data_IF_385185404045
#
_entry.id   IF_385185404045
#
_cell.length_a   1.000
_cell.length_b   1.000
_cell.length_c   1.000
_cell.angle_alpha   90.00
_cell.angle_beta   90.00
_cell.angle_gamma   90.00
#
_symmetry.space_group_name_H-M   'P 1'
#
loop_
_entity.id
_entity.type
_entity.pdbx_description
1 polymer ?
#
# COMPACT_ATOMS: atom_id res chain seq x y z
N UNK A 1 18.75 2.65 7.73
CA UNK A 1 18.45 1.88 7.06
C UNK A 1 17.10 1.05 7.02
N UNK A 2 16.92 0.59 8.54
CA UNK A 2 14.81 0.62 9.09
C UNK A 2 14.04 1.34 7.84
N UNK A 3 13.99 2.66 8.12
CA UNK A 3 13.57 3.65 7.59
C UNK A 3 13.15 3.67 5.99
N UNK A 4 14.32 3.37 5.57
CA UNK A 4 14.72 3.52 3.91
C UNK A 4 13.68 2.67 3.19
N UNK A 5 13.57 0.77 4.00
CA UNK A 5 12.63 -0.14 4.11
C UNK A 5 11.30 -0.09 3.83
N UNK A 6 10.86 0.86 4.91
CA UNK A 6 9.54 1.10 5.32
C UNK A 6 9.05 2.41 3.76
N UNK A 7 10.08 3.25 3.47
CA UNK A 7 9.57 3.86 2.50
C UNK A 7 9.78 3.35 1.24
N UNK A 8 10.12 2.53 1.12
CA UNK A 8 10.31 2.02 0.17
C UNK A 8 9.55 0.40 0.05
N UNK A 9 8.42 0.63 0.70
CA UNK A 9 7.54 -0.66 1.08
C UNK A 9 7.79 -2.09 0.85
N UNK A 10 8.80 -2.38 1.07
CA UNK A 10 9.80 -3.45 1.30
C UNK A 10 9.52 -3.81 2.92
N UNK A 11 8.60 -3.93 2.94
CA UNK A 11 8.08 -4.76 4.74
C UNK A 11 8.51 -6.01 5.52
N UNK A 12 8.32 -6.79 4.79
CA UNK A 12 9.08 -8.30 4.83
C UNK A 12 10.86 -7.77 5.07
N UNK A 13 11.29 -7.43 4.16
CA UNK A 13 12.86 -6.77 4.42
C UNK A 13 13.33 -5.91 5.67
N UNK A 14 12.19 -5.07 6.21
CA UNK A 14 12.08 -4.09 7.33
C UNK A 14 12.38 -5.19 8.36
N UNK A 15 11.14 -5.96 8.45
CA UNK A 15 10.98 -6.99 9.98
C UNK A 15 11.96 -8.21 9.59
N UNK A 16 12.52 -8.84 8.82
CA UNK A 16 13.87 -9.51 8.68
C UNK A 16 15.08 -8.82 9.42
N UNK A 17 15.76 -7.70 8.87
CA UNK A 17 16.45 -6.95 9.52
C UNK A 17 16.26 -6.20 11.24
N UNK A 18 14.95 -5.90 11.56
CA UNK A 18 14.31 -5.62 12.69
C UNK A 18 14.51 -6.72 13.88
N UNK A 19 14.49 -8.18 13.39
CA UNK A 19 14.59 -9.29 13.87
C UNK A 19 15.77 -9.63 14.13
N UNK A 20 16.54 -9.49 13.25
CA UNK A 20 18.40 -9.61 13.13
C UNK A 20 19.09 -9.29 13.97
N UNK A 21 18.86 -8.03 14.49
CA UNK A 21 19.85 -7.24 15.18
C UNK A 21 18.92 -6.60 16.69
N UNK A 22 19.30 -7.44 17.61
CA UNK A 22 18.83 -7.22 19.18
C UNK A 22 18.84 -5.72 19.61
N UNK A 23 20.14 -4.75 19.19
CA UNK A 23 20.28 -3.78 19.02
C UNK A 23 18.80 -2.67 19.20
N UNK A 24 18.00 -3.20 17.87
CA UNK A 24 16.76 -2.60 17.27
C UNK A 24 15.93 -2.92 18.31
N UNK A 25 16.01 -4.17 18.98
CA UNK A 25 14.79 -4.20 19.98
C UNK A 25 15.40 -3.68 21.07
N UNK A 26 16.02 -3.68 21.66
CA UNK A 26 16.51 -2.84 23.17
C UNK A 26 16.09 -1.14 22.71
N UNK A 27 17.07 -0.72 21.73
CA UNK A 27 16.55 0.43 21.50
C UNK A 27 14.65 1.09 21.44
N UNK A 28 13.73 0.12 20.90
CA UNK A 28 12.75 0.18 20.64
C UNK A 28 11.65 -0.58 22.06
N UNK A 29 12.35 -0.93 22.91
CA UNK A 29 11.35 -1.64 24.01
C UNK A 29 11.00 -0.40 25.19
N UNK A 30 11.97 0.69 24.89
CA UNK A 30 10.95 1.72 26.09
C UNK A 30 10.07 2.17 25.23
N UNK A 31 10.04 2.01 23.79
CA UNK A 31 8.50 2.45 23.23
C UNK A 31 7.03 1.76 22.97
N UNK A 32 6.50 1.94 24.11
CA UNK A 32 4.98 0.89 24.10
C UNK A 32 4.70 0.96 23.13
N UNK A 33 4.38 -0.55 22.32
CA UNK A 33 3.57 -0.34 21.09
C UNK A 33 4.25 0.01 20.18
N UNK A 34 5.48 -0.03 19.40
CA UNK A 34 6.15 0.49 18.30
C UNK A 34 6.06 -0.47 17.30
N UNK A 35 6.03 -1.50 17.23
CA UNK A 35 5.78 -2.47 16.16
C UNK A 35 4.28 -2.40 15.49
N UNK A 36 2.81 -2.24 16.52
CA UNK A 36 1.87 -2.07 16.43
C UNK A 36 1.65 -0.67 15.64
N UNK A 37 2.73 0.42 16.04
CA UNK A 37 2.71 1.77 14.83
C UNK A 37 3.14 1.70 13.85
N UNK A 38 4.57 0.54 13.49
CA UNK A 38 4.76 0.42 12.46
C UNK A 38 3.41 -0.17 11.02
N UNK A 39 3.11 -1.54 12.09
CA UNK A 39 2.01 -1.72 10.91
C UNK A 39 0.79 -0.97 10.99
N UNK A 40 0.51 -0.01 11.62
CA UNK A 40 -0.89 1.41 11.14
C UNK A 40 0.03 1.56 10.20
N UNK A 41 1.04 2.26 9.85
CA UNK A 41 2.01 2.94 9.32
C UNK A 41 1.61 1.96 7.55
N UNK A 42 2.11 0.87 7.64
CA UNK A 42 1.57 -0.21 6.39
C UNK A 42 0.36 -0.23 6.15
N UNK A 43 -0.17 -0.36 7.20
CA UNK A 43 -2.02 -0.36 6.48
C UNK A 43 -1.99 1.02 5.90
N UNK A 44 -1.69 2.06 6.63
CA UNK A 44 -2.35 3.12 5.44
C UNK A 44 -1.43 3.31 4.48
N UNK A 45 -0.45 2.72 4.01
CA UNK A 45 -0.03 2.91 2.68
C UNK A 45 -0.84 1.29 1.79
N UNK A 46 -1.19 0.23 2.45
CA UNK A 46 -1.95 -0.77 1.72
C UNK A 46 -3.69 0.03 1.78
N UNK A 47 -3.88 1.15 2.96
CA UNK A 47 -6.12 1.56 2.30
C UNK A 47 -5.41 2.49 1.19
N UNK A 48 -4.39 3.19 0.67
CA UNK A 48 -4.26 3.88 -0.39
C UNK A 48 -4.14 3.23 -1.77
N UNK A 49 -3.52 2.35 -2.06
CA UNK A 49 -2.89 1.57 -3.19
C UNK A 49 -3.92 0.21 -3.35
N UNK A 50 -4.94 -0.39 -2.42
CA UNK A 50 -5.09 -1.61 -2.94
C UNK A 50 -7.07 -1.70 -2.52
N UNK A 51 -7.68 -2.13 -3.34
CA UNK A 51 -8.74 -2.64 -3.18
C UNK A 51 -9.38 -3.74 -2.65
N UNK A 52 -8.12 -4.88 -2.85
CA UNK A 52 -8.10 -6.25 -2.46
C UNK A 52 -6.79 -6.61 -2.09
N UNK A 53 -6.06 -7.62 -1.75
CA UNK A 53 -4.89 -8.01 -1.43
C UNK A 53 -4.82 -9.35 -0.95
N UNK A 54 -4.01 -10.45 -1.44
CA UNK A 54 -4.15 -11.43 -0.70
C UNK A 54 -3.77 -11.44 0.67
N UNK A 55 -4.61 -12.50 1.36
CA UNK A 55 -4.11 -12.43 3.24
C UNK A 55 -3.02 -12.96 3.28
N UNK A 56 -2.17 -13.90 2.64
CA UNK A 56 -1.06 -14.39 3.00
C UNK A 56 0.06 -13.44 2.66
N UNK A 57 -0.07 -12.56 1.35
CA UNK A 57 1.31 -11.18 1.25
C UNK A 57 0.32 -10.22 2.56
N UNK A 58 -0.63 -9.93 2.86
CA UNK A 58 -1.04 -9.12 3.78
C UNK A 58 -0.06 -9.43 4.80
N UNK A 59 -0.03 -10.56 5.81
CA UNK A 59 0.39 -11.22 6.88
C UNK A 59 1.44 -11.28 6.89
N UNK A 60 2.55 -11.32 5.99
CA UNK A 60 3.90 -11.07 5.66
C UNK A 60 4.06 -9.60 5.64
N UNK A 61 3.40 -8.65 5.29
CA UNK A 61 4.01 -6.93 5.45
C UNK A 61 3.40 -6.46 7.15
N UNK A 62 2.36 -7.86 7.49
CA UNK A 62 1.95 -6.90 9.33
C UNK A 62 2.76 -7.28 9.81
N UNK A 63 4.13 -8.81 9.61
CA UNK A 63 4.51 -9.94 10.27
C UNK A 63 3.91 -10.41 11.45
N UNK A 64 2.44 -10.33 11.40
CA UNK A 64 0.94 -11.48 12.19
C UNK A 64 1.30 -12.87 11.19
N UNK A 65 1.16 -13.34 11.73
CA UNK A 65 0.47 -15.22 11.45
C UNK A 65 1.66 -15.98 11.60
N UNK A 66 1.18 -16.99 11.75
CA UNK A 66 2.49 -18.40 11.99
C UNK A 66 2.68 -18.80 10.32
N UNK A 67 4.12 -19.08 10.32
CA UNK A 67 4.60 -20.25 8.69
C UNK A 67 4.02 -21.13 8.19
N UNK A 68 2.56 -21.18 8.33
CA UNK A 68 1.75 -22.45 7.75
C UNK A 68 -0.14 -21.89 7.69
N UNK A 69 -0.24 -20.83 6.43
CA UNK A 69 -1.34 -20.62 5.65
C UNK A 69 -2.30 -20.43 6.19
N UNK A 70 -2.67 -20.23 6.98
CA UNK A 70 -4.11 -20.10 7.99
C UNK A 70 -4.21 -18.82 8.59
N UNK A 71 -4.99 -17.82 8.55
CA UNK A 71 -5.29 -16.54 9.20
C UNK A 71 -5.44 -16.49 10.36
N UNK A 72 -4.35 -15.70 11.40
CA UNK A 72 -4.00 -16.16 12.67
C UNK A 72 -5.35 -15.33 13.35
N UNK A 73 -5.66 -15.44 14.61
CA UNK A 73 -6.68 -14.60 15.13
C UNK A 73 -6.00 -13.39 15.22
N UNK A 74 -4.85 -12.81 15.70
CA UNK A 74 -4.07 -11.58 15.76
C UNK A 74 -4.68 -10.99 14.73
N UNK A 75 -3.91 -11.77 13.41
CA UNK A 75 -4.15 -11.02 12.17
C UNK A 75 -5.70 -10.83 11.60
N UNK A 76 -6.66 -11.67 11.99
CA UNK A 76 -7.80 -11.22 11.94
C UNK A 76 -8.72 -10.33 12.59
N UNK A 77 -8.27 -10.12 13.95
CA UNK A 77 -8.50 -9.34 14.76
C UNK A 77 -8.11 -7.39 14.49
N UNK A 78 -6.73 -7.56 14.16
CA UNK A 78 -5.90 -6.41 13.55
C UNK A 78 -6.61 -5.62 12.30
N UNK A 79 -6.84 -6.68 11.06
CA UNK A 79 -7.67 -5.82 9.70
C UNK A 79 -9.02 -5.55 10.18
N UNK A 80 -10.16 -6.38 11.35
CA UNK A 80 -11.05 -6.15 11.78
C UNK A 80 -10.97 -4.78 12.44
N UNK A 81 -10.24 -4.64 13.03
CA UNK A 81 -9.99 -3.06 13.53
C UNK A 81 -9.70 -1.79 12.81
N UNK A 82 -8.88 -1.83 11.45
CA UNK A 82 -9.15 -1.43 10.85
C UNK A 82 -10.48 -1.05 9.54
N UNK A 83 -11.59 -1.89 9.78
CA UNK A 83 -12.87 -1.78 9.25
C UNK A 83 -12.55 -2.56 7.81
N UNK A 84 -11.68 -3.71 7.58
CA UNK A 84 -11.36 -4.51 6.64
C UNK A 84 -11.98 -5.72 6.66
N UNK A 85 -12.16 -6.47 5.65
CA UNK A 85 -12.98 -7.75 6.13
C UNK A 85 -11.82 -9.07 4.80
N UNK A 86 -12.20 -10.03 5.64
CA UNK A 86 -11.09 -10.89 5.02
C UNK A 86 -12.66 -12.29 4.41
N UNK A 87 -12.32 -12.96 2.93
CA UNK A 87 -12.57 -13.75 2.61
C UNK A 87 -12.04 -14.44 1.47
N UNK A 88 -11.91 -15.48 1.63
CA UNK A 88 -11.63 -16.67 0.37
C UNK A 88 -10.08 -16.54 0.48
N UNK A 89 -9.21 -16.13 1.52
CA UNK A 89 -7.80 -15.40 1.11
C UNK A 89 -7.43 -14.54 0.49
N UNK A 90 -8.73 -13.41 0.76
CA UNK A 90 -8.42 -11.67 0.31
C UNK A 90 -8.70 -11.24 1.01
N UNK A 91 -8.02 -10.01 1.32
CA UNK A 91 -8.54 -8.96 2.24
C UNK A 91 -9.19 -8.02 1.19
N UNK A 92 -10.40 -7.59 1.85
CA UNK A 92 -11.46 -6.22 1.02
C UNK A 92 -10.95 -5.17 2.48
N UNK A 93 -10.65 -3.99 0.82
CA UNK A 93 -10.01 -2.54 1.53
C UNK A 93 -11.51 -1.70 1.56
N UNK A 94 -12.13 -1.27 2.05
CA UNK A 94 -12.75 -0.04 1.89
C UNK A 94 -12.33 0.80 0.76
N UNK A 95 -13.64 1.32 -0.45
CA UNK A 95 -12.91 1.73 -1.51
C UNK A 95 -12.81 3.60 -0.05
N UNK A 96 -11.94 4.48 -0.76
CA UNK A 96 -12.08 5.75 -0.54
C UNK A 96 -11.59 6.28 -2.09
N UNK A 97 -10.99 7.96 -0.99
CA UNK A 97 -10.55 8.88 -2.60
C UNK A 97 -9.09 8.85 -3.23
N UNK A 98 -8.54 7.40 -2.44
CA UNK A 98 -6.97 7.35 -3.25
C UNK A 98 -7.14 6.34 -3.51
N UNK A 99 -7.55 5.25 -2.95
CA UNK A 99 -7.61 3.87 -3.90
C UNK A 99 -8.57 3.81 -4.95
N UNK A 100 -10.13 4.63 -4.97
CA UNK A 100 -10.49 4.65 -6.18
C UNK A 100 -10.14 4.89 -7.29
N UNK A 101 -10.11 4.23 -8.14
CA UNK A 101 -9.76 3.69 -9.67
C UNK A 101 -10.82 5.03 -10.82
N UNK A 102 -9.85 5.98 -10.82
CA UNK A 102 -10.08 7.48 -11.20
C UNK A 102 -10.35 7.23 -13.08
N UNK A 103 -11.71 7.25 -13.67
CA UNK A 103 -11.30 6.91 -15.47
C UNK A 103 -11.28 8.15 -15.81
N UNK A 104 -10.09 8.16 -16.59
CA UNK A 104 -9.91 9.28 -17.48
C UNK A 104 -10.41 9.05 -18.74
N UNK A 105 -11.52 10.16 -18.76
CA UNK A 105 -12.07 10.34 -20.07
C UNK A 105 -10.45 11.19 -21.05
N UNK A 106 -10.01 10.29 -21.79
CA UNK A 106 -9.10 10.90 -22.90
C UNK A 106 -10.63 11.27 -24.27
N UNK A 107 -10.40 12.58 -24.03
CA UNK A 107 -11.24 13.49 -25.31
C UNK A 107 -10.24 14.19 -25.66
N UNK A 108 -10.09 14.36 -27.12
CA UNK A 108 -9.19 14.92 -27.91
C UNK A 108 -9.18 16.44 -28.05
N UNK A 109 -9.07 17.68 -27.05
CA UNK A 109 -9.77 19.15 -26.99
C UNK A 109 -8.91 19.43 -27.98
N UNK A 110 -8.93 19.17 -29.48
CA UNK A 110 -7.89 20.23 -30.62
C UNK A 110 -8.67 21.94 -30.28
N UNK A 111 -7.65 22.55 -29.82
CA UNK A 111 -8.12 24.05 -29.83
C UNK A 111 -7.98 24.79 -31.32
N UNK A 112 -8.27 25.65 -31.36
CA UNK A 112 -8.64 26.39 -32.98
C UNK A 112 -7.03 26.65 -33.08
N UNK A 113 -6.35 26.86 -32.12
CA UNK A 113 -5.16 27.65 -32.34
C UNK A 113 -4.24 26.63 -32.97
N UNK A 114 -4.07 25.60 -32.69
CA UNK A 114 -3.52 24.23 -32.91
C UNK A 114 -3.42 23.92 -33.98
N UNK A 115 -4.78 23.97 -34.69
CA UNK A 115 -4.96 24.00 -36.32
C UNK A 115 -4.15 25.06 -37.06
N UNK A 116 -3.95 26.28 -36.49
CA UNK A 116 -3.52 27.34 -37.42
C UNK A 116 -2.04 27.02 -38.37
N UNK A 117 -1.40 25.74 -37.29
CA UNK A 117 -0.26 25.53 -37.90
C UNK A 117 -0.52 24.55 -39.64
N UNK A 118 -1.47 23.94 -39.29
CA UNK A 118 -1.80 22.89 -40.08
C UNK A 118 -2.24 23.87 -41.64
N UNK A 119 -3.56 24.68 -41.07
CA UNK A 119 -4.39 25.63 -41.85
C UNK A 119 -2.79 26.96 -42.85
N UNK A 120 -2.00 27.35 -42.07
CA UNK A 120 -1.37 28.12 -42.59
C UNK A 120 -0.42 27.23 -43.42
N UNK A 121 0.41 26.21 -43.34
CA UNK A 121 0.90 25.15 -44.30
C UNK A 121 0.19 24.35 -45.63
N UNK A 122 -0.94 24.90 -45.51
CA UNK A 122 -2.04 24.83 -47.05
C UNK A 122 -2.29 25.43 -47.66
N UNK A 123 -1.73 26.99 -46.92
CA UNK A 123 -1.85 28.01 -47.78
C UNK A 123 -0.12 28.56 -48.83
N UNK A 124 0.50 28.06 -48.39
CA UNK A 124 1.99 28.44 -48.92
C UNK A 124 2.10 26.87 -49.81
N UNK A 125 1.18 26.15 -50.25
CA UNK A 125 1.24 25.32 -51.57
C UNK A 125 0.63 25.69 -52.63
#
# INVERSE_FOLDING_TARGET
>A
MLQQLLEQSRYEQFWEEYEKDETYRELTSDAVGFENAIRKVIATAIAISYQSISADLLQAYFNLGSAAGEADEEFLAFIKSLGWTESNNVVHIPVNKDNEAKPTVIRENIKFEQLTKVIGYSNEL
#
